data_IF_381716691240
#
_entry.id   IF_381716691240
#
_cell.length_a   1.000
_cell.length_b   1.000
_cell.length_c   1.000
_cell.angle_alpha   90.00
_cell.angle_beta   90.00
_cell.angle_gamma   90.00
#
_symmetry.space_group_name_H-M   'P 1'
#
loop_
_entity.id
_entity.type
_entity.pdbx_description
1 polymer ?
#
# COMPACT_ATOMS: atom_id res chain seq x y z
N UNK A 1 3.85 17.38 -7.43
CA UNK A 1 2.46 17.50 -7.99
C UNK A 1 1.27 16.58 -6.92
N UNK A 2 1.80 15.49 -6.03
CA UNK A 2 1.12 14.83 -5.15
C UNK A 2 0.42 15.85 -3.83
N UNK A 3 1.00 16.83 -3.07
CA UNK A 3 0.75 17.99 -2.40
C UNK A 3 -0.30 18.74 -2.89
N UNK A 4 -0.27 19.06 -4.32
CA UNK A 4 -1.27 20.16 -5.28
C UNK A 4 -2.49 19.18 -4.70
N UNK A 5 -2.93 18.25 -5.03
CA UNK A 5 -3.69 17.51 -5.34
C UNK A 5 -4.46 17.11 -4.15
N UNK A 6 -4.03 16.67 -2.78
CA UNK A 6 -4.57 16.41 -1.40
C UNK A 6 -4.57 17.55 -0.87
N UNK A 7 -4.61 19.18 -1.53
CA UNK A 7 -5.28 19.93 -0.78
C UNK A 7 -6.32 20.57 -1.65
N UNK A 8 -6.38 19.81 -2.27
CA UNK A 8 -7.82 20.69 -3.44
C UNK A 8 -8.97 19.52 -2.85
N UNK A 9 -8.78 18.58 -2.35
CA UNK A 9 -9.82 16.90 -1.72
C UNK A 9 -10.40 17.77 0.06
N UNK A 10 -8.97 18.37 0.25
CA UNK A 10 -9.31 18.63 1.84
C UNK A 10 -10.45 20.26 1.74
N UNK A 11 -9.85 21.41 0.61
CA UNK A 11 -10.48 22.12 0.65
C UNK A 11 -12.22 21.76 0.10
N UNK A 12 -12.32 20.80 -1.22
CA UNK A 12 -13.74 20.65 -0.96
C UNK A 12 -14.47 20.33 0.30
N UNK A 13 -14.20 18.79 1.18
CA UNK A 13 -14.40 18.60 2.10
C UNK A 13 -14.99 19.84 2.91
N UNK A 14 -13.93 20.52 3.08
CA UNK A 14 -14.28 22.16 4.58
C UNK A 14 -15.54 22.51 3.87
N UNK A 15 -15.26 22.79 2.99
CA UNK A 15 -16.77 23.37 1.80
C UNK A 15 -18.13 22.33 1.99
N UNK A 16 -18.01 21.33 1.81
CA UNK A 16 -19.18 20.38 1.40
C UNK A 16 -19.64 20.35 3.05
N UNK A 17 -18.98 20.23 4.34
CA UNK A 17 -19.19 20.08 5.60
C UNK A 17 -19.19 21.46 6.50
N UNK A 18 -19.28 22.45 5.89
CA UNK A 18 -19.36 23.91 6.34
C UNK A 18 -18.42 23.51 7.69
N UNK A 19 -17.28 23.21 7.49
CA UNK A 19 -15.93 23.00 8.52
C UNK A 19 -15.01 24.50 8.61
N UNK A 20 -14.51 25.14 9.92
CA UNK A 20 -13.62 25.59 10.19
C UNK A 20 -12.43 24.97 9.92
N UNK A 21 -11.14 25.55 9.28
CA UNK A 21 -9.56 24.41 8.84
C UNK A 21 -9.08 26.15 8.84
N UNK A 22 -8.01 25.60 10.52
CA UNK A 22 -6.86 25.79 10.80
C UNK A 22 -5.68 25.50 10.50
N UNK A 23 -4.97 25.66 10.15
CA UNK A 23 -3.47 25.11 9.30
C UNK A 23 -2.08 26.08 9.80
N UNK A 24 -1.18 24.70 10.20
CA UNK A 24 -0.03 25.64 11.08
C UNK A 24 0.78 24.96 10.64
N UNK A 25 1.99 25.46 9.97
CA UNK A 25 3.55 24.45 9.95
C UNK A 25 4.48 24.49 11.02
N UNK A 26 4.14 22.98 11.70
CA UNK A 26 4.83 22.84 12.99
C UNK A 26 6.48 21.82 12.54
N UNK A 27 6.99 22.59 13.44
CA UNK A 27 8.46 21.62 13.15
C UNK A 27 8.32 20.11 13.69
N UNK A 28 8.96 19.11 12.51
CA UNK A 28 9.14 18.16 12.90
C UNK A 28 9.44 17.18 13.79
N UNK A 29 9.89 17.71 14.94
CA UNK A 29 10.25 17.14 16.17
C UNK A 29 9.30 17.50 16.69
N UNK A 30 8.06 18.52 17.07
CA UNK A 30 7.25 18.80 17.76
C UNK A 30 6.20 18.66 17.45
N UNK A 31 5.87 17.46 16.01
CA UNK A 31 4.73 17.16 15.38
C UNK A 31 4.58 15.62 15.99
N UNK A 32 3.76 15.81 17.35
CA UNK A 32 3.06 14.48 17.48
C UNK A 32 2.46 13.33 16.38
N UNK A 33 2.05 14.07 15.46
CA UNK A 33 1.71 13.23 14.64
C UNK A 33 2.43 12.44 13.45
N UNK A 34 4.15 13.32 13.75
CA UNK A 34 4.79 12.70 12.67
C UNK A 34 5.85 11.49 13.25
N UNK A 35 5.58 11.69 14.35
CA UNK A 35 6.14 10.29 15.27
C UNK A 35 4.74 9.20 14.97
N UNK A 36 3.81 9.02 15.49
CA UNK A 36 2.56 8.46 14.92
C UNK A 36 2.41 7.81 13.19
N UNK A 37 2.59 8.42 12.60
CA UNK A 37 2.92 8.40 11.13
C UNK A 37 4.34 8.28 10.26
N UNK A 38 5.42 8.45 10.87
CA UNK A 38 6.68 7.81 10.41
C UNK A 38 6.48 6.27 10.00
N UNK A 39 7.10 6.34 8.61
CA UNK A 39 6.97 5.00 8.83
C UNK A 39 8.44 3.93 8.74
N UNK A 40 9.11 3.38 8.91
CA UNK A 40 10.39 2.41 9.74
C UNK A 40 11.30 3.59 8.28
N UNK A 41 12.76 4.06 8.70
CA UNK A 41 13.30 3.89 7.60
C UNK A 41 13.69 2.33 6.74
N UNK A 42 13.78 1.23 7.36
CA UNK A 42 13.75 -0.08 6.79
C UNK A 42 12.57 -0.46 6.15
N UNK A 43 11.48 0.18 5.96
CA UNK A 43 10.77 -0.30 4.71
C UNK A 43 10.75 0.46 3.69
N UNK A 44 11.39 1.38 3.95
CA UNK A 44 11.37 2.73 2.41
C UNK A 44 12.98 1.80 1.79
N UNK A 45 13.71 1.24 2.43
CA UNK A 45 14.81 0.66 1.74
C UNK A 45 14.00 -0.30 0.65
N UNK A 46 14.47 -0.18 -0.78
CA UNK A 46 14.16 -0.52 -1.49
C UNK A 46 14.70 -2.52 -1.50
N UNK A 47 13.72 -3.36 -1.25
CA UNK A 47 14.29 -4.89 -1.39
C UNK A 47 15.40 -5.05 -2.33
N UNK A 48 16.53 -4.94 -1.07
CA UNK A 48 17.57 -5.49 -1.30
C UNK A 48 17.43 -6.83 -2.62
N UNK A 49 17.60 -6.79 -3.97
CA UNK A 49 17.67 -7.11 -5.28
C UNK A 49 18.13 -8.74 -4.86
N UNK A 50 16.55 -9.60 -4.45
CA UNK A 50 16.58 -10.90 -3.53
C UNK A 50 16.94 -11.52 -5.05
N UNK A 51 18.39 -12.62 -4.68
CA UNK A 51 18.78 -13.53 -5.36
C UNK A 51 17.58 -14.28 -6.45
N UNK A 52 17.50 -14.00 -7.79
CA UNK A 52 16.81 -14.38 -8.61
C UNK A 52 16.54 -15.81 -8.52
N UNK A 53 15.26 -16.22 -8.35
CA UNK A 53 15.14 -17.89 -7.82
C UNK A 53 15.54 -18.70 -9.33
N UNK A 54 16.74 -19.21 -9.19
CA UNK A 54 17.02 -19.91 -10.20
C UNK A 54 16.53 -21.28 -10.20
N UNK A 55 15.17 -21.31 -10.68
CA UNK A 55 14.43 -22.51 -11.17
C UNK A 55 14.48 -22.69 -12.37
N UNK A 56 14.50 -23.93 -13.58
CA UNK A 56 14.45 -24.47 -14.70
C UNK A 56 13.77 -23.36 -15.61
N UNK A 57 14.34 -22.91 -16.84
CA UNK A 57 14.34 -22.06 -17.85
C UNK A 57 13.22 -22.84 -18.72
N UNK A 58 12.65 -21.79 -19.50
CA UNK A 58 11.86 -21.56 -20.64
C UNK A 58 10.60 -21.92 -21.34
N UNK A 59 9.73 -22.42 -19.93
CA UNK A 59 8.60 -23.10 -20.50
C UNK A 59 7.40 -22.05 -19.90
N UNK A 60 8.30 -21.23 -18.61
CA UNK A 60 7.26 -20.18 -17.48
C UNK A 60 7.22 -19.01 -18.19
N UNK A 61 8.63 -18.78 -18.91
CA UNK A 61 7.94 -17.48 -19.67
C UNK A 61 6.74 -16.58 -19.98
N UNK A 62 6.37 -17.56 -20.97
CA UNK A 62 5.30 -17.53 -21.57
C UNK A 62 3.69 -16.95 -20.94
N UNK A 63 3.46 -17.88 -19.86
CA UNK A 63 2.41 -17.85 -18.63
C UNK A 63 2.61 -17.10 -18.30
N UNK A 64 3.97 -16.44 -17.44
CA UNK A 64 3.96 -15.51 -16.36
C UNK A 64 3.72 -14.17 -17.72
N UNK A 65 4.07 -13.60 -18.71
CA UNK A 65 3.79 -13.04 -19.66
C UNK A 65 2.88 -12.57 -19.97
N UNK A 66 1.72 -14.31 -20.10
CA UNK A 66 0.50 -14.11 -20.35
C UNK A 66 -0.83 -13.35 -19.16
N UNK A 67 -0.18 -14.27 -17.71
CA UNK A 67 -0.99 -13.56 -16.58
C UNK A 67 -0.45 -12.27 -16.51
N UNK A 68 0.67 -11.73 -16.96
CA UNK A 68 0.64 -10.00 -16.50
C UNK A 68 -0.14 -9.56 -17.17
N UNK A 69 -0.68 -10.13 -18.63
CA UNK A 69 -1.06 -9.51 -19.70
C UNK A 69 -2.73 -9.19 -19.14
N UNK A 70 -2.92 -10.81 -18.95
CA UNK A 70 -4.26 -10.54 -18.16
C UNK A 70 -4.50 -9.91 -16.94
N UNK A 71 -3.16 -10.02 -16.01
CA UNK A 71 -3.42 -8.96 -14.55
C UNK A 71 -3.83 -7.20 -14.90
N UNK A 72 -3.30 -6.77 -16.39
CA UNK A 72 -3.41 -5.29 -16.66
C UNK A 72 -4.55 -4.93 -17.23
N UNK A 73 -5.33 -6.04 -18.22
CA UNK A 73 -6.26 -6.25 -18.95
C UNK A 73 -7.54 -5.85 -17.90
N UNK A 74 -7.91 -6.77 -16.51
CA UNK A 74 -8.79 -6.67 -16.00
C UNK A 74 -8.11 -5.62 -14.70
N UNK A 75 -7.62 -5.04 -14.68
CA UNK A 75 -6.83 -3.70 -13.82
C UNK A 75 -6.31 -4.17 -12.25
N UNK A 76 -5.54 -4.64 -11.92
CA UNK A 76 -4.49 -5.42 -11.45
C UNK A 76 -5.48 -5.99 -9.90
N UNK A 77 -6.24 -6.94 -10.22
CA UNK A 77 -6.83 -7.11 -8.95
C UNK A 77 -6.24 -8.76 -7.98
N UNK A 78 -6.42 -8.72 -7.21
CA UNK A 78 -5.92 -9.42 -6.38
C UNK A 78 -5.63 -11.38 -6.74
N UNK A 79 -4.96 -12.12 -6.51
CA UNK A 79 -4.69 -13.50 -6.71
C UNK A 79 -5.33 -14.46 -6.98
N UNK A 80 -6.75 -14.13 -6.31
CA UNK A 80 -7.62 -14.77 -6.44
C UNK A 80 -8.28 -15.31 -7.76
N UNK A 81 -8.74 -13.19 -8.52
CA UNK A 81 -9.14 -12.66 -9.63
C UNK A 81 -8.78 -12.87 -10.24
N UNK A 82 -7.09 -12.71 -10.21
CA UNK A 82 -6.34 -12.95 -11.77
C UNK A 82 -6.39 -14.37 -11.85
N UNK A 83 -6.04 -15.54 -10.83
CA UNK A 83 -5.80 -16.94 -11.36
C UNK A 83 -7.47 -17.18 -12.16
N UNK A 84 -8.87 -16.79 -11.60
CA UNK A 84 -9.80 -17.04 -12.54
C UNK A 84 -9.61 -16.56 -13.72
N UNK A 85 -9.48 -15.40 -14.34
CA UNK A 85 -8.84 -15.27 -15.67
C UNK A 85 -8.18 -15.66 -16.41
N UNK A 86 -6.95 -15.76 -15.76
CA UNK A 86 -5.80 -16.42 -16.28
C UNK A 86 -6.18 -18.11 -16.67
N UNK A 87 -6.94 -18.61 -15.63
CA UNK A 87 -7.32 -19.97 -16.05
C UNK A 87 -8.36 -19.98 -17.14
N UNK A 88 -9.31 -19.17 -17.75
CA UNK A 88 -9.92 -19.17 -19.03
C UNK A 88 -9.16 -19.09 -19.98
N UNK A 89 -7.76 -18.72 -20.06
CA UNK A 89 -6.72 -18.73 -20.73
C UNK A 89 -5.81 -19.77 -21.07
N UNK A 90 -5.24 -20.51 -20.00
CA UNK A 90 -4.81 -21.43 -19.84
C UNK A 90 -5.45 -22.17 -18.30
N UNK A 91 -5.71 -23.29 -18.56
CA UNK A 91 -5.79 -24.20 -17.41
C UNK A 91 -5.61 -24.70 -16.13
N UNK A 92 -4.07 -24.74 -16.82
CA UNK A 92 -2.52 -25.35 -16.28
C UNK A 92 -1.91 -23.94 -15.61
N UNK A 93 -2.38 -22.70 -15.12
CA UNK A 93 -2.09 -21.97 -14.11
C UNK A 93 -2.41 -22.15 -12.81
N UNK A 94 -1.22 -22.36 -12.16
CA UNK A 94 -1.19 -22.48 -10.27
C UNK A 94 -0.95 -21.42 -9.98
N UNK A 95 -1.39 -20.94 -8.33
CA UNK A 95 -1.77 -19.50 -7.66
C UNK A 95 -0.34 -19.15 -7.31
N UNK A 96 0.58 -20.44 -7.46
CA UNK A 96 2.14 -19.72 -7.01
C UNK A 96 2.87 -18.55 -8.02
N UNK A 97 2.22 -19.21 -10.05
CA UNK A 97 2.60 -18.48 -10.86
C UNK A 97 1.97 -17.66 -10.92
N UNK A 98 0.55 -16.87 -10.20
CA UNK A 98 -0.13 -15.59 -10.18
C UNK A 98 0.69 -15.16 -9.15
N UNK A 99 0.83 -15.60 -7.80
CA UNK A 99 1.30 -14.59 -6.82
C UNK A 99 2.95 -14.28 -7.13
N UNK A 100 3.29 -15.02 -7.69
CA UNK A 100 4.79 -14.27 -7.87
C UNK A 100 5.26 -13.58 -9.02
N UNK A 101 3.93 -13.32 -10.23
CA UNK A 101 3.62 -11.97 -11.06
C UNK A 101 2.94 -11.06 -10.37
N UNK A 102 2.31 -10.81 -9.01
CA UNK A 102 1.62 -9.53 -8.95
C UNK A 102 2.60 -9.52 -8.10
N UNK A 103 3.24 -9.93 -7.35
CA UNK A 103 4.50 -9.89 -6.46
C UNK A 103 5.60 -8.74 -6.62
N UNK A 104 5.99 -9.18 -8.09
CA UNK A 104 6.39 -8.13 -8.92
C UNK A 104 5.90 -7.25 -10.04
N UNK A 105 4.59 -7.10 -9.54
CA UNK A 105 4.02 -5.82 -10.58
C UNK A 105 4.16 -4.60 -9.68
N UNK A 106 5.10 -3.16 -10.53
CA UNK A 106 5.65 -2.20 -9.97
C UNK A 106 4.06 -1.30 -9.38
N UNK A 107 3.25 -1.32 -9.90
CA UNK A 107 1.70 -0.70 -9.53
C UNK A 107 1.41 -1.31 -8.35
N UNK A 108 1.24 -2.88 -8.30
CA UNK A 108 0.35 -3.71 -6.88
C UNK A 108 1.72 -3.13 -6.35
N UNK A 109 2.77 -3.11 -6.19
CA UNK A 109 3.85 -2.87 -5.15
C UNK A 109 3.88 -1.25 -4.19
N UNK A 110 3.70 -0.37 -4.94
CA UNK A 110 3.33 0.42 -5.03
C UNK A 110 2.16 1.02 -3.83
N UNK A 111 0.92 0.27 -4.00
CA UNK A 111 -0.05 0.51 -3.11
C UNK A 111 -0.18 -0.13 -2.27
N UNK A 112 0.12 -1.27 -2.27
CA UNK A 112 0.21 -2.33 -0.86
C UNK A 112 1.70 -2.50 -0.13
N UNK A 113 2.61 -1.67 0.03
CA UNK A 113 3.60 -1.83 1.39
C UNK A 113 3.88 -3.53 1.64
N UNK A 114 4.47 -4.30 1.76
CA UNK A 114 4.49 -5.57 2.03
C UNK A 114 4.37 -5.59 3.78
N UNK A 115 3.17 -5.85 4.27
CA UNK A 115 2.53 -6.07 5.66
C UNK A 115 3.02 -6.78 6.54
N UNK A 116 4.50 -6.01 6.97
CA UNK A 116 5.27 -6.16 8.00
C UNK A 116 4.49 -5.60 9.54
N UNK A 117 4.47 -6.95 10.35
CA UNK A 117 3.57 -7.02 11.52
C UNK A 117 4.19 -5.61 12.12
N UNK A 118 2.95 -4.54 12.46
CA UNK A 118 3.58 -3.99 13.76
C UNK A 118 4.25 -4.66 15.01
N UNK A 119 5.64 -3.92 15.17
CA UNK A 119 5.81 -4.21 16.42
C UNK A 119 4.58 -3.54 17.23
N UNK A 120 4.16 -4.26 18.05
CA UNK A 120 2.92 -3.92 19.48
C UNK A 120 4.04 -2.99 20.12
N UNK A 121 3.90 -1.93 19.77
CA UNK A 121 4.69 -0.65 21.15
C UNK A 121 3.19 -0.66 21.71
N UNK A 122 3.31 -0.74 22.75
CA UNK A 122 2.53 -0.53 24.04
C UNK A 122 2.31 0.97 24.34
N UNK A 123 1.20 2.12 23.96
CA UNK A 123 0.64 3.14 24.13
C UNK A 123 0.46 2.94 26.04
N UNK A 124 1.22 3.33 26.94
CA UNK A 124 0.55 3.54 28.46
C UNK A 124 0.03 4.58 28.28
N UNK A 125 -1.18 5.16 28.31
CA UNK A 125 -1.88 5.81 28.55
C UNK A 125 -2.50 5.20 30.05
N UNK A 126 -2.27 6.80 30.92
CA UNK A 126 -2.61 5.89 32.20
C UNK A 126 -4.38 5.96 32.85
N UNK A 127 -5.19 6.25 31.93
CA UNK A 127 -6.73 6.33 31.77
C UNK A 127 -6.83 6.31 30.16
N UNK A 128 -8.60 5.32 30.10
CA UNK A 128 -8.54 4.39 29.12
C UNK A 128 -9.86 5.59 28.04
N UNK A 129 -10.12 6.42 28.57
CA UNK A 129 -11.08 7.35 27.64
C UNK A 129 -10.03 8.65 27.22
N UNK A 130 -9.04 8.70 27.63
CA UNK A 130 -8.01 9.67 26.89
C UNK A 130 -7.72 9.35 25.26
N UNK A 131 -8.22 8.00 24.42
CA UNK A 131 -7.92 7.81 23.12
C UNK A 131 -9.07 7.90 21.96
N UNK A 132 -9.78 9.25 22.91
CA UNK A 132 -10.91 10.00 21.45
C UNK A 132 -9.80 10.94 21.47
N UNK A 133 -9.17 11.38 20.41
CA UNK A 133 -8.84 12.40 19.78
C UNK A 133 -8.88 13.91 19.79
N UNK A 134 -9.10 14.21 20.83
CA UNK A 134 -9.17 15.70 21.65
C UNK A 134 -8.52 16.64 20.15
N UNK A 135 -9.04 17.05 19.28
CA UNK A 135 -8.61 18.27 18.47
C UNK A 135 -9.90 18.96 18.67
N UNK A 136 -10.83 19.39 19.30
CA UNK A 136 -11.63 20.82 19.07
C UNK A 136 -11.49 21.28 20.31
N UNK A 137 -10.93 22.41 20.62
CA UNK A 137 -11.31 23.18 21.41
C UNK A 137 -11.77 24.88 21.42
N UNK A 138 -12.55 24.84 21.07
CA UNK A 138 -12.97 26.25 21.94
C UNK A 138 -13.07 26.66 22.79
#
# INVERSE_FOLDING_TARGET
MLIRRKGGIVLLLVEEFVLELYVELVRSANNKADELTRVPRRWLKPPAAGRAPVCAATANLGVGRMIADVQHAVGHPGIKRTLCFARQTDPTVFKQQVRHVISNCEPCKSLDPAAEKWKRVNLKVEEAWQKVGDHVRG
#
